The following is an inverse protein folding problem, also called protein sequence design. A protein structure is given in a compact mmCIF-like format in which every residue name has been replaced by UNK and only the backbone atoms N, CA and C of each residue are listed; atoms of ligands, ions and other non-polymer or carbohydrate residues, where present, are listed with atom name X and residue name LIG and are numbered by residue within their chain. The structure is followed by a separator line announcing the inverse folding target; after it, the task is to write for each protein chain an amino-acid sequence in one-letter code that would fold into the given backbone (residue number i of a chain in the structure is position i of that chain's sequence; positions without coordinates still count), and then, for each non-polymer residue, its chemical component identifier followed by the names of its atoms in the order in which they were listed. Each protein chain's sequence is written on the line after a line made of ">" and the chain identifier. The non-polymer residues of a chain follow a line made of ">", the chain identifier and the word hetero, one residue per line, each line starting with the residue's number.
data_IF_633706957428
#
_entry.id   IF_633706957428
#
_cell.length_a   1.000
_cell.length_b   1.000
_cell.length_c   1.000
_cell.angle_alpha   90.00
_cell.angle_beta   90.00
_cell.angle_gamma   90.00
#
_symmetry.space_group_name_H-M   'P 1'
#
loop_
_entity.id
_entity.type
_entity.pdbx_description
1 polymer ?
#
# COMPACT_ATOMS: atom_id res chain seq x y z
N UNK A 1 -6.34 -21.05 -16.31
CA UNK A 1 -6.83 -20.63 -14.81
C UNK A 1 -5.21 -20.01 -14.74
N UNK A 2 -4.86 -18.55 -14.40
CA UNK A 2 -3.95 -17.86 -13.82
C UNK A 2 -3.20 -18.95 -12.98
N UNK A 3 -1.91 -18.75 -13.39
CA UNK A 3 -1.04 -19.40 -12.15
C UNK A 3 -0.29 -18.41 -11.38
N UNK A 4 -0.36 -18.70 -10.12
CA UNK A 4 0.16 -17.51 -9.32
C UNK A 4 1.48 -17.08 -9.11
N UNK A 5 2.51 -18.52 -9.29
CA UNK A 5 3.87 -17.91 -9.99
C UNK A 5 3.84 -16.98 -11.18
N UNK A 6 3.12 -17.13 -11.94
CA UNK A 6 3.44 -16.58 -13.17
C UNK A 6 3.58 -14.88 -12.52
N UNK A 7 2.88 -14.35 -11.35
CA UNK A 7 3.08 -13.21 -11.38
C UNK A 7 4.12 -12.22 -10.47
N UNK A 8 4.74 -13.23 -10.08
CA UNK A 8 6.15 -13.31 -9.28
C UNK A 8 7.06 -13.96 -10.16
N UNK A 9 7.43 -14.09 -11.37
CA UNK A 9 8.24 -14.11 -12.42
C UNK A 9 7.87 -12.66 -13.71
N UNK A 10 7.61 -11.88 -13.29
CA UNK A 10 7.25 -10.91 -14.80
C UNK A 10 8.32 -9.96 -14.29
N UNK A 11 8.86 -9.99 -15.59
CA UNK A 11 10.56 -9.28 -15.68
C UNK A 11 10.58 -7.81 -16.69
N UNK A 12 9.63 -8.25 -17.64
CA UNK A 12 9.46 -6.85 -18.31
C UNK A 12 7.73 -5.81 -18.34
N UNK A 13 7.79 -4.97 -18.84
CA UNK A 13 6.24 -4.47 -19.64
C UNK A 13 5.18 -5.28 -20.04
N UNK A 14 5.91 -6.05 -20.89
CA UNK A 14 5.37 -7.05 -22.00
C UNK A 14 4.68 -8.20 -21.08
N UNK A 15 5.19 -8.73 -20.53
CA UNK A 15 4.61 -9.59 -19.37
C UNK A 15 3.75 -9.53 -18.51
N UNK A 16 4.17 -7.96 -17.83
CA UNK A 16 3.16 -7.89 -17.03
C UNK A 16 2.19 -7.32 -17.96
N UNK A 17 1.77 -6.37 -19.18
CA UNK A 17 0.38 -6.48 -20.00
C UNK A 17 0.11 -7.20 -20.18
N UNK A 18 0.71 -8.67 -20.48
CA UNK A 18 0.15 -9.57 -21.12
C UNK A 18 -0.60 -10.58 -19.45
N UNK A 19 -0.23 -10.32 -18.24
CA UNK A 19 -0.73 -10.79 -17.36
C UNK A 19 -2.14 -10.04 -16.93
N UNK A 20 -1.90 -8.83 -16.79
CA UNK A 20 -3.16 -7.98 -16.82
C UNK A 20 -4.11 -7.99 -17.35
N UNK A 21 -3.92 -8.26 -18.44
CA UNK A 21 -5.03 -8.15 -19.74
C UNK A 21 -5.72 -9.42 -19.36
N UNK A 22 -5.17 -10.90 -18.92
CA UNK A 22 -5.59 -12.27 -18.65
C UNK A 22 -5.64 -12.27 -17.44
N UNK A 23 -5.55 -11.24 -16.24
CA UNK A 23 -6.24 -11.02 -14.79
C UNK A 23 -7.75 -10.62 -15.30
N UNK A 24 -7.41 -9.23 -16.01
CA UNK A 24 -9.06 -8.54 -16.57
C UNK A 24 -9.66 -9.62 -16.98
N UNK A 25 -9.44 -10.46 -18.25
CA UNK A 25 -10.40 -11.54 -18.80
C UNK A 25 -11.06 -12.70 -17.69
N UNK A 26 -10.27 -12.68 -17.07
CA UNK A 26 -10.54 -13.74 -15.56
C UNK A 26 -11.42 -12.82 -14.75
N UNK A 27 -10.92 -11.85 -13.96
CA UNK A 27 -12.27 -11.03 -13.20
C UNK A 27 -12.94 -10.47 -14.05
N UNK A 28 -13.51 -10.47 -14.96
CA UNK A 28 -14.76 -10.13 -15.69
C UNK A 28 -14.95 -11.30 -15.51
N UNK A 29 -15.23 -12.18 -15.38
CA UNK A 29 -15.80 -14.15 -16.17
C UNK A 29 -16.42 -14.19 -14.66
N UNK A 30 -15.70 -14.10 -13.91
CA UNK A 30 -15.65 -14.53 -12.51
C UNK A 30 -15.68 -13.83 -11.25
N UNK A 31 -15.71 -12.59 -11.38
CA UNK A 31 -15.71 -11.68 -10.10
C UNK A 31 -17.03 -10.77 -10.59
N UNK A 32 -18.35 -11.16 -9.71
CA UNK A 32 -19.46 -10.85 -9.83
C UNK A 32 -19.36 -9.09 -9.90
N UNK A 33 -19.03 -8.62 -8.73
CA UNK A 33 -19.14 -7.08 -8.32
C UNK A 33 -18.55 -6.35 -9.84
N UNK A 34 -17.13 -6.65 -9.98
CA UNK A 34 -16.05 -6.50 -11.16
C UNK A 34 -17.16 -6.58 -12.22
N UNK A 35 -17.70 -7.44 -12.64
CA UNK A 35 -18.70 -7.72 -13.91
C UNK A 35 -19.75 -6.85 -14.15
N UNK A 36 -20.40 -6.71 -12.77
CA UNK A 36 -21.47 -6.06 -12.70
C UNK A 36 -20.69 -4.34 -12.96
N UNK A 37 -20.09 -3.72 -12.49
CA UNK A 37 -19.55 -2.69 -12.66
C UNK A 37 -19.23 -2.52 -14.40
N UNK A 38 -18.33 -3.94 -14.78
CA UNK A 38 -17.87 -3.43 -16.54
C UNK A 38 -19.24 -3.22 -17.01
N UNK A 39 -20.48 -4.31 -16.68
CA UNK A 39 -21.51 -3.72 -17.57
C UNK A 39 -22.53 -2.77 -17.33
N UNK A 40 -22.27 -2.32 -16.31
CA UNK A 40 -22.80 -0.64 -16.14
C UNK A 40 -22.33 0.10 -16.87
N UNK A 41 -21.08 -0.36 -17.30
CA UNK A 41 -20.27 0.99 -18.40
C UNK A 41 -20.44 0.66 -19.48
N UNK A 42 -20.94 -0.59 -19.84
CA UNK A 42 -20.91 -1.39 -21.36
C UNK A 42 -19.74 -1.22 -21.84
N UNK A 43 -18.80 -1.70 -21.14
CA UNK A 43 -17.28 -2.17 -21.35
C UNK A 43 -17.32 -3.78 -21.34
N UNK A 44 -17.24 -4.48 -22.59
CA UNK A 44 -16.92 -5.91 -22.50
C UNK A 44 -15.52 -6.36 -22.42
N UNK A 45 -15.40 -7.51 -22.52
CA UNK A 45 -13.73 -8.08 -22.67
C UNK A 45 -12.97 -8.37 -24.06
N UNK A 46 -14.29 -8.01 -25.15
CA UNK A 46 -13.12 -7.35 -26.78
C UNK A 46 -12.51 -5.96 -26.79
N UNK A 47 -13.13 -5.28 -25.93
CA UNK A 47 -13.07 -4.05 -25.83
C UNK A 47 -11.53 -3.29 -25.10
N UNK A 48 -11.22 -3.96 -24.44
CA UNK A 48 -10.16 -3.98 -23.43
C UNK A 48 -8.58 -4.54 -23.99
N UNK A 49 -7.80 -4.02 -25.15
CA UNK A 49 -6.75 -4.40 -25.71
C UNK A 49 -5.53 -3.78 -25.20
N UNK A 50 -5.50 -3.23 -24.40
CA UNK A 50 -4.11 -2.80 -23.67
C UNK A 50 -4.89 -1.78 -21.92
N UNK A 51 -3.81 -1.86 -21.28
CA UNK A 51 -3.76 -1.40 -19.55
C UNK A 51 -4.31 -0.22 -19.70
N UNK A 52 -4.79 0.77 -20.63
CA UNK A 52 -5.46 1.90 -19.83
C UNK A 52 -6.97 1.97 -20.52
N UNK A 53 -7.63 0.56 -21.08
CA UNK A 53 -8.74 0.14 -21.69
C UNK A 53 -9.60 -0.48 -20.52
N UNK A 54 -8.35 -0.86 -19.17
CA UNK A 54 -9.11 -1.55 -17.80
C UNK A 54 -9.94 -0.39 -17.61
N UNK A 55 -11.09 -0.66 -16.77
CA UNK A 55 -12.05 -0.13 -16.09
C UNK A 55 -11.65 -0.50 -14.24
N UNK A 56 -11.34 0.68 -13.37
CA UNK A 56 -10.89 0.90 -12.63
C UNK A 56 -11.98 0.87 -11.19
N UNK A 57 -12.01 -0.41 -10.74
CA UNK A 57 -13.47 -0.27 -9.77
C UNK A 57 -12.78 0.65 -8.48
N UNK A 58 -14.09 1.96 -8.39
CA UNK A 58 -14.08 2.64 -7.08
C UNK A 58 -13.87 1.44 -6.27
N UNK A 59 -12.59 2.21 -4.94
CA UNK A 59 -12.21 1.38 -3.36
C UNK A 59 -13.60 1.42 -2.87
N UNK A 60 -14.42 2.29 -2.80
CA UNK A 60 -15.34 2.37 -1.97
C UNK A 60 -16.26 0.71 -2.17
N UNK A 61 -15.94 0.20 -3.00
CA UNK A 61 -16.90 -0.97 -3.03
C UNK A 61 -16.80 -2.11 -2.22
N UNK A 62 -15.14 -1.78 -1.47
CA UNK A 62 -14.95 -2.98 -0.38
C UNK A 62 -15.48 -2.41 0.83
N UNK A 63 -16.53 -1.56 0.66
CA UNK A 63 -16.90 -1.18 1.90
C UNK A 63 -18.94 -1.63 2.31
N UNK A 64 -19.16 -1.75 0.86
CA UNK A 64 -20.93 -2.34 0.58
C UNK A 64 -20.89 -3.60 0.44
N UNK A 65 -19.58 -3.99 -0.92
CA UNK A 65 -19.84 -5.62 -1.54
C UNK A 65 -18.65 -6.29 -0.83
N UNK A 66 -18.58 -7.57 -1.13
CA UNK A 66 -17.70 -8.77 -0.75
C UNK A 66 -16.90 -9.13 -2.46
N UNK A 67 -16.29 -8.21 -2.48
CA UNK A 67 -15.16 -8.38 -3.94
C UNK A 67 -14.47 -9.64 -3.78
N UNK A 68 -14.85 -10.53 -4.21
CA UNK A 68 -14.42 -11.62 -4.45
C UNK A 68 -14.55 -12.53 -5.91
N UNK A 69 -14.11 -13.66 -6.30
CA UNK A 69 -14.48 -14.11 -7.38
C UNK A 69 -15.37 -15.71 -7.12
N UNK A 70 -15.99 -16.20 -7.87
CA UNK A 70 -17.19 -17.04 -7.39
C UNK A 70 -16.37 -17.91 -7.62
N UNK A 71 -16.74 -18.97 -6.67
CA UNK A 71 -15.79 -20.41 -6.49
C UNK A 71 -14.96 -20.40 -5.80
N UNK A 72 -14.83 -19.31 -4.83
CA UNK A 72 -13.45 -19.06 -3.77
C UNK A 72 -14.20 -18.58 -2.42
N UNK A 73 -13.74 -19.02 -0.98
CA UNK A 73 -14.07 -18.61 -0.13
C UNK A 73 -12.92 -17.88 0.51
N UNK A 74 -13.08 -16.90 1.32
CA UNK A 74 -12.07 -16.55 1.92
C UNK A 74 -11.34 -17.01 2.89
N UNK A 75 -9.98 -16.82 2.88
CA UNK A 75 -9.54 -17.51 3.78
C UNK A 75 -9.31 -16.57 5.43
N UNK A 76 -9.06 -15.50 4.84
CA UNK A 76 -9.11 -14.29 5.70
C UNK A 76 -9.57 -12.73 5.35
N UNK A 77 -10.82 -12.32 6.50
CA UNK A 77 -11.20 -10.32 6.44
C UNK A 77 -9.90 -9.39 6.86
N UNK A 78 -9.72 -8.61 6.12
CA UNK A 78 -8.66 -7.96 6.30
C UNK A 78 -9.80 -6.07 5.76
N UNK A 79 -9.44 -5.46 7.20
CA UNK A 79 -10.58 -4.56 7.37
C UNK A 79 -9.60 -2.79 7.62
N UNK A 80 -10.19 -1.79 7.07
CA UNK A 80 -9.22 -0.55 7.22
C UNK A 80 -9.78 0.35 8.55
N UNK A 81 -8.67 0.94 8.58
CA UNK A 81 -9.04 1.90 10.10
C UNK A 81 -10.02 3.01 9.85
N UNK A 82 -11.17 2.64 10.67
CA UNK A 82 -12.17 3.71 10.78
C UNK A 82 -12.31 4.11 11.56
N UNK A 83 -12.73 5.67 11.52
CA UNK A 83 -12.97 6.43 12.59
C UNK A 83 -14.59 5.81 13.56
N UNK A 84 -14.91 6.03 14.31
CA UNK A 84 -15.96 5.72 15.25
C UNK A 84 -17.26 6.47 14.62
N UNK A 85 -18.13 5.25 14.01
CA UNK A 85 -19.25 5.63 13.29
C UNK A 85 -19.12 5.69 11.71
N UNK A 86 -17.90 4.99 11.19
CA UNK A 86 -17.79 5.00 9.63
C UNK A 86 -17.73 3.47 9.09
N UNK A 87 -18.44 3.70 8.27
CA UNK A 87 -18.09 1.96 7.44
C UNK A 87 -17.11 1.88 6.84
N UNK A 88 -16.28 0.85 7.43
CA UNK A 88 -14.70 0.29 7.24
C UNK A 88 -14.71 -0.87 5.79
N UNK A 89 -13.67 -0.44 5.02
CA UNK A 89 -13.67 -1.49 3.89
C UNK A 89 -13.32 -2.79 4.51
N UNK A 90 -13.90 -4.08 3.50
CA UNK A 90 -13.34 -5.42 3.98
C UNK A 90 -12.92 -5.62 3.11
N UNK A 91 -11.54 -6.33 2.51
CA UNK A 91 -10.92 -7.14 1.93
C UNK A 91 -11.16 -8.71 2.45
N UNK A 92 -11.92 -9.33 1.23
CA UNK A 92 -12.19 -10.85 1.08
C UNK A 92 -10.81 -11.61 0.81
N UNK A 93 -10.05 -12.12 1.56
CA UNK A 93 -9.22 -12.61 1.05
C UNK A 93 -8.62 -13.88 0.53
N UNK A 94 -8.88 -14.69 -0.74
CA UNK A 94 -8.89 -16.10 -0.86
C UNK A 94 -7.56 -16.91 -0.72
N UNK A 95 -6.40 -16.24 -0.77
CA UNK A 95 -5.29 -16.91 -0.11
C UNK A 95 -4.60 -16.32 0.41
N UNK A 96 -4.53 -16.31 1.65
CA UNK A 96 -3.17 -15.93 2.63
C UNK A 96 -1.80 -16.20 2.14
N UNK A 97 -1.65 -17.46 1.35
CA UNK A 97 -0.33 -17.84 0.53
C UNK A 97 0.22 -16.64 -0.54
N UNK A 98 -0.83 -16.65 -1.50
CA UNK A 98 -0.57 -15.41 -2.08
C UNK A 98 -0.16 -14.27 -1.32
N UNK A 99 -0.65 -13.45 -0.83
CA UNK A 99 -0.36 -12.49 -0.12
C UNK A 99 0.60 -12.44 0.56
N UNK A 100 1.02 -13.32 1.43
CA UNK A 100 2.57 -13.81 1.88
C UNK A 100 3.60 -13.68 1.09
N UNK A 101 3.13 -14.64 -0.41
CA UNK A 101 4.38 -14.36 -0.70
C UNK A 101 4.46 -13.14 -1.61
N UNK A 102 3.61 -12.73 -2.24
CA UNK A 102 3.59 -10.73 -2.58
C UNK A 102 4.48 -10.09 -1.81
N UNK A 103 3.87 -9.99 -0.13
CA UNK A 103 4.92 -8.89 0.49
C UNK A 103 6.50 -9.56 0.78
N UNK A 104 6.65 -10.59 0.70
CA UNK A 104 7.75 -11.14 0.94
C UNK A 104 8.67 -11.15 -0.37
N UNK A 105 8.60 -11.42 -1.22
CA UNK A 105 9.10 -11.34 -2.11
C UNK A 105 9.36 -9.19 -3.01
N UNK A 106 8.01 -8.65 -3.11
CA UNK A 106 8.17 -7.64 -2.53
C UNK A 106 9.25 -6.78 -1.95
N UNK A 107 9.16 -6.98 -0.66
CA UNK A 107 10.23 -6.52 0.31
C UNK A 107 11.78 -7.08 0.12
N UNK A 108 11.75 -8.24 -0.50
CA UNK A 108 12.84 -8.76 -0.98
C UNK A 108 13.78 -8.15 -2.31
N UNK A 109 12.47 -7.50 -3.18
CA UNK A 109 12.93 -7.02 -4.47
C UNK A 109 13.20 -5.42 -4.12
N UNK A 110 13.37 -4.80 -2.83
CA UNK A 110 13.17 -3.77 -2.36
C UNK A 110 14.84 -3.27 -1.47
N UNK A 111 14.40 -4.32 -0.15
CA UNK A 111 15.59 -4.04 0.85
C UNK A 111 16.45 -5.41 0.84
N UNK A 112 16.68 -6.72 -0.07
CA UNK A 112 16.81 -8.10 0.33
C UNK A 112 16.06 -8.62 1.35
N UNK A 113 16.34 -9.99 2.08
CA UNK A 113 16.64 -10.59 2.81
C UNK A 113 16.03 -10.24 4.25
N UNK A 114 14.52 -10.44 4.54
CA UNK A 114 13.89 -10.35 5.97
C UNK A 114 15.07 -10.76 6.99
N UNK A 115 16.21 -11.64 6.88
CA UNK A 115 17.11 -12.31 7.85
C UNK A 115 18.19 -10.96 7.94
N UNK A 116 18.53 -10.21 7.10
CA UNK A 116 19.20 -9.44 7.50
C UNK A 116 19.15 -8.40 8.23
N UNK A 117 17.69 -7.97 8.83
CA UNK A 117 17.50 -6.84 9.80
C UNK A 117 16.83 -7.81 10.74
N UNK A 118 17.00 -6.64 11.96
CA UNK A 118 16.57 -7.12 12.88
C UNK A 118 15.01 -5.81 13.11
N UNK A 119 14.03 -6.32 13.04
CA UNK A 119 12.86 -5.83 12.62
C UNK A 119 12.47 -5.48 13.61
N UNK A 120 11.77 -3.64 13.86
CA UNK A 120 11.20 -2.99 15.18
C UNK A 120 9.95 -2.66 14.71
N UNK A 121 8.70 -3.02 15.23
CA UNK A 121 7.41 -2.35 14.33
C UNK A 121 6.71 -1.62 15.68
N UNK A 122 6.64 -0.26 15.35
CA UNK A 122 6.29 0.77 16.47
C UNK A 122 4.73 1.18 15.46
N UNK A 123 3.76 0.53 15.76
CA UNK A 123 2.52 -0.03 15.12
C UNK A 123 1.37 0.20 16.61
N UNK A 124 1.23 1.24 17.77
CA UNK A 124 0.27 1.36 18.67
C UNK A 124 -1.28 1.44 18.02
N UNK A 125 -2.34 0.99 18.61
CA UNK A 125 -3.24 1.08 18.72
C UNK A 125 -3.68 0.14 17.25
N UNK A 126 -2.60 -0.98 16.49
CA UNK A 126 -3.21 -1.64 15.39
C UNK A 126 -3.24 -3.30 15.94
N UNK A 127 -1.78 -3.56 17.18
CA UNK A 127 -2.24 -5.05 17.85
C UNK A 127 -3.97 -5.11 18.43
N UNK A 128 -4.45 -4.36 19.27
CA UNK A 128 -5.54 -4.54 19.27
C UNK A 128 -6.88 -5.01 18.83
N UNK A 129 -6.30 -4.97 17.31
CA UNK A 129 -7.38 -4.56 16.04
C UNK A 129 -7.22 -6.22 15.55
N UNK A 130 -7.90 -7.31 15.70
CA UNK A 130 -8.30 -8.30 14.54
C UNK A 130 -8.64 -7.81 13.20
N UNK A 131 -7.99 -8.41 12.20
CA UNK A 131 -7.99 -8.17 10.51
C UNK A 131 -6.97 -7.00 10.28
N UNK A 132 -5.69 -6.41 10.84
CA UNK A 132 -5.00 -5.79 10.09
C UNK A 132 -3.92 -5.98 9.03
N UNK A 133 -4.48 -6.21 7.75
CA UNK A 133 -3.22 -6.62 6.46
C UNK A 133 -1.85 -6.06 7.18
N UNK A 134 -1.41 -5.01 7.42
CA UNK A 134 -0.18 -4.18 7.89
C UNK A 134 0.05 -5.11 9.34
N UNK A 135 -0.24 -5.45 9.60
CA UNK A 135 0.16 -6.17 11.05
C UNK A 135 0.28 -7.54 10.70
N UNK A 136 -0.44 -8.60 10.06
CA UNK A 136 -0.50 -9.30 9.13
C UNK A 136 0.88 -9.62 8.49
N UNK A 137 1.56 -8.35 7.50
CA UNK A 137 2.11 -8.47 6.89
C UNK A 137 3.73 -8.32 7.89
N UNK A 138 3.82 -7.58 9.28
CA UNK A 138 4.73 -7.24 9.48
C UNK A 138 5.03 -8.07 11.09
N UNK A 139 4.18 -9.04 10.93
CA UNK A 139 4.15 -10.15 11.85
C UNK A 139 4.95 -11.07 11.32
N UNK A 140 5.09 -11.12 10.02
CA UNK A 140 5.59 -12.32 9.31
C UNK A 140 6.65 -12.02 8.48
N UNK A 141 7.21 -10.29 8.56
CA UNK A 141 8.83 -10.43 8.69
C UNK A 141 9.34 -10.39 9.47
N UNK A 142 9.22 -10.02 10.55
CA UNK A 142 9.63 -10.29 12.59
C UNK A 142 9.84 -11.36 12.16
N UNK A 143 8.80 -13.02 12.04
CA UNK A 143 9.03 -13.91 12.11
C UNK A 143 10.50 -14.48 11.19
N UNK A 144 10.05 -14.14 9.74
CA UNK A 144 11.08 -14.39 7.91
C UNK A 144 12.75 -13.78 9.33
N UNK A 145 12.85 -12.66 9.64
CA UNK A 145 13.89 -12.09 10.56
C UNK A 145 15.13 -13.02 11.41
N UNK A 146 13.77 -13.82 11.98
CA UNK A 146 14.94 -14.68 12.94
C UNK A 146 15.71 -14.34 13.95
N UNK A 147 15.77 -13.14 14.44
CA UNK A 147 16.15 -12.34 14.96
C UNK A 147 15.85 -12.41 16.12
N UNK A 148 15.84 -12.96 17.63
CA UNK A 148 15.24 -12.77 18.73
C UNK A 148 15.06 -11.28 19.24
N UNK A 149 15.47 -10.20 18.18
CA UNK A 149 15.08 -8.83 18.73
C UNK A 149 14.17 -8.06 18.08
N UNK A 150 14.04 -8.63 17.27
CA UNK A 150 12.41 -8.61 16.25
C UNK A 150 11.15 -8.34 17.02
N UNK A 151 10.61 -7.51 16.55
CA UNK A 151 9.03 -7.63 17.49
C UNK A 151 8.30 -6.48 17.28
N UNK A 152 7.49 -6.66 18.01
CA UNK A 152 6.32 -5.34 18.52
C UNK A 152 6.49 -4.40 19.31
N UNK A 153 6.74 -2.94 19.35
CA UNK A 153 6.90 -1.92 20.58
C UNK A 153 5.50 -1.10 20.48
N UNK A 154 4.92 -0.98 21.35
CA UNK A 154 3.43 -0.34 21.41
C UNK A 154 3.40 0.92 22.11
N UNK A 155 3.87 0.71 23.54
CA UNK A 155 4.01 1.90 24.29
C UNK A 155 5.12 2.46 24.93
N UNK A 156 6.39 1.23 24.82
CA UNK A 156 7.36 1.17 26.14
C UNK A 156 8.63 1.68 24.83
N UNK A 157 8.22 3.30 24.69
CA UNK A 157 9.61 4.06 23.90
C UNK A 157 10.90 4.01 24.39
N UNK A 158 10.99 4.48 25.69
CA UNK A 158 12.12 4.15 26.36
C UNK A 158 13.22 2.83 25.97
N UNK A 159 12.17 1.70 26.23
CA UNK A 159 12.75 0.68 26.04
C UNK A 159 13.37 0.28 24.32
N UNK A 160 12.34 0.70 23.61
CA UNK A 160 12.43 0.38 22.47
C UNK A 160 14.12 1.34 22.06
N UNK A 161 14.06 2.90 22.29
CA UNK A 161 15.13 4.00 22.18
C UNK A 161 16.53 3.33 22.54
N UNK A 162 16.06 2.52 23.51
CA UNK A 162 17.53 2.05 24.47
C UNK A 162 17.67 0.49 23.37
N UNK A 163 16.92 -0.26 23.01
CA UNK A 163 17.58 -0.82 22.07
C UNK A 163 17.86 -0.69 20.64
N UNK A 164 17.13 0.30 20.31
CA UNK A 164 17.65 0.82 18.86
C UNK A 164 19.16 1.48 19.20
N UNK A 165 19.66 1.82 20.35
CA UNK A 165 21.13 2.30 20.73
C UNK A 165 21.84 1.54 20.39
N UNK A 166 21.62 0.47 21.41
CA UNK A 166 22.21 -0.84 21.50
C UNK A 166 22.73 -1.84 20.00
N UNK A 167 21.07 -1.59 19.06
CA UNK A 167 21.62 -2.12 17.60
C UNK A 167 22.46 -1.54 17.12
N UNK A 168 22.65 -0.18 16.95
CA UNK A 168 23.54 0.60 16.33
C UNK A 168 24.74 0.50 16.73
N UNK A 169 25.66 0.52 18.33
CA UNK A 169 26.66 0.34 18.99
C UNK A 169 26.88 -1.08 18.77
N UNK A 170 26.57 -1.69 17.72
CA UNK A 170 26.73 -3.39 17.64
C UNK A 170 26.94 -3.38 15.67
N UNK A 171 26.56 -2.36 15.35
CA UNK A 171 26.34 -2.34 13.82
C UNK A 171 25.03 -3.20 13.04
N UNK A 172 24.29 -3.27 14.14
CA UNK A 172 23.32 -4.53 13.38
C UNK A 172 22.31 -3.50 12.69
N UNK A 173 21.74 -4.43 11.00
CA UNK A 173 21.03 -3.56 10.42
C UNK A 173 19.66 -4.05 10.61
N UNK A 174 19.12 -2.91 11.14
CA UNK A 174 18.01 -2.75 11.50
C UNK A 174 16.74 -1.92 10.79
N UNK A 175 15.47 -2.59 10.80
CA UNK A 175 14.60 -1.60 10.19
C UNK A 175 13.57 -1.41 11.05
N UNK A 176 12.97 -0.77 11.45
CA UNK A 176 12.27 0.39 12.26
C UNK A 176 10.97 0.93 11.02
N UNK A 177 9.67 0.28 11.60
CA UNK A 177 8.91 0.25 10.63
C UNK A 177 7.80 0.70 11.97
N UNK A 178 7.17 2.48 11.27
CA UNK A 178 6.47 3.13 12.42
C UNK A 178 4.98 3.79 11.77
N UNK A 179 3.96 3.83 12.37
CA UNK A 179 3.24 4.74 12.28
C UNK A 179 3.44 6.30 12.69
N UNK A 180 2.83 7.44 11.41
CA UNK A 180 3.43 8.62 11.97
C UNK A 180 3.32 9.18 13.46
N UNK A 181 2.67 9.29 13.94
CA UNK A 181 2.18 9.76 14.90
C UNK A 181 3.05 8.98 16.35
N UNK A 182 3.52 7.90 16.01
CA UNK A 182 4.37 7.05 17.23
C UNK A 182 5.51 7.12 16.95
N UNK A 183 6.07 7.10 15.90
CA UNK A 183 7.42 8.11 15.42
C UNK A 183 7.95 9.24 15.94
N UNK A 184 6.76 10.38 15.62
CA UNK A 184 7.20 11.43 16.16
C UNK A 184 6.83 11.47 18.09
N UNK A 185 6.09 11.21 18.37
CA UNK A 185 6.28 10.45 20.06
C UNK A 185 7.86 10.15 20.59
N UNK A 186 8.08 9.24 19.46
CA UNK A 186 9.79 8.64 20.16
C UNK A 186 10.91 9.77 19.88
N UNK A 187 10.62 10.62 18.77
CA UNK A 187 11.65 12.02 18.56
C UNK A 187 11.38 13.25 19.42
N UNK A 188 10.10 12.84 20.03
CA UNK A 188 10.28 13.98 21.07
C UNK A 188 11.17 13.71 22.02
N UNK A 189 10.98 12.67 22.75
CA UNK A 189 11.85 12.76 24.14
C UNK A 189 13.32 11.73 23.63
N UNK A 190 13.23 11.19 22.57
CA UNK A 190 14.76 10.98 22.25
C UNK A 190 15.53 11.05 21.15
N UNK A 191 16.55 11.76 20.83
CA UNK A 191 17.48 11.99 19.88
C UNK A 191 18.25 10.85 19.46
N UNK A 192 18.42 10.41 18.05
CA UNK A 192 19.47 9.27 17.69
C UNK A 192 20.56 10.23 16.10
N UNK A 193 21.25 9.05 16.52
CA UNK A 193 22.11 9.01 15.31
C UNK A 193 22.37 7.93 14.79
N UNK A 194 21.44 7.11 13.62
CA UNK A 194 21.57 6.19 13.22
C UNK A 194 21.80 5.99 12.00
N UNK A 195 22.76 5.09 11.65
CA UNK A 195 23.72 4.57 10.47
C UNK A 195 23.63 3.53 9.75
N UNK A 196 22.67 2.55 10.68
CA UNK A 196 22.74 1.08 10.35
C UNK A 196 21.35 1.07 11.02
N UNK A 197 20.20 1.85 10.72
CA UNK A 197 18.68 1.51 10.82
C UNK A 197 17.93 2.26 9.75
N UNK A 198 17.28 1.65 8.86
CA UNK A 198 16.02 2.19 8.36
C UNK A 198 14.81 2.38 8.70
N UNK A 199 14.61 3.73 8.92
CA UNK A 199 13.03 3.81 9.43
C UNK A 199 12.22 4.07 8.38
N UNK A 200 10.95 3.27 8.29
CA UNK A 200 10.50 3.34 7.25
C UNK A 200 8.67 3.93 8.27
N UNK A 201 7.93 4.91 7.20
CA UNK A 201 6.78 5.25 7.87
C UNK A 201 5.74 4.53 6.88
N UNK A 202 4.59 3.91 7.28
CA UNK A 202 3.42 3.25 6.70
C UNK A 202 1.95 4.43 7.19
N UNK A 203 2.18 5.33 7.22
CA UNK A 203 0.70 6.65 7.81
C UNK A 203 0.57 6.72 9.26
N UNK A 204 -1.11 6.79 8.74
CA UNK A 204 -1.36 6.77 10.24
C UNK A 204 -1.58 7.94 11.39
N UNK A 205 -1.73 8.95 11.00
CA UNK A 205 -2.01 10.49 11.42
C UNK A 205 -3.71 10.75 11.47
N UNK A 206 -4.34 10.09 11.41
CA UNK A 206 -5.73 10.22 10.81
C UNK A 206 -6.16 10.38 13.22
N UNK A 207 -6.72 11.94 13.05
CA UNK A 207 -7.08 11.81 14.39
C UNK A 207 -6.42 11.68 15.87
N UNK A 208 -4.94 11.53 15.58
CA UNK A 208 -3.96 11.51 16.80
C UNK A 208 -3.20 13.18 16.82
N UNK A 209 -2.93 13.59 15.92
CA UNK A 209 -2.01 14.63 15.89
C UNK A 209 -2.80 15.88 15.01
N UNK A 210 -2.37 17.28 14.71
CA UNK A 210 -2.16 17.95 14.00
C UNK A 210 -2.24 17.50 12.24
N UNK A 211 -2.34 17.49 11.43
CA UNK A 211 -2.31 17.00 9.99
C UNK A 211 -0.66 17.60 9.56
N UNK A 212 -0.01 16.75 9.22
CA UNK A 212 1.39 17.44 8.97
C UNK A 212 1.34 17.00 7.23
N UNK A 213 2.01 18.34 6.69
CA UNK A 213 2.62 17.88 5.05
C UNK A 213 3.43 16.90 5.52
N UNK A 214 3.55 15.77 4.33
CA UNK A 214 4.91 14.70 4.09
C UNK A 214 6.13 15.17 4.85
N UNK A 215 6.69 16.58 3.87
CA UNK A 215 7.76 16.85 3.94
C UNK A 215 8.21 17.37 5.23
N UNK A 216 7.05 17.63 6.12
CA UNK A 216 7.59 18.72 7.53
C UNK A 216 7.41 17.33 8.12
N UNK A 217 6.19 16.30 8.32
CA UNK A 217 6.97 14.92 8.85
C UNK A 217 7.94 14.55 8.41
N UNK A 218 8.70 14.21 7.18
CA UNK A 218 10.14 13.44 7.36
C UNK A 218 11.09 14.64 7.66
N UNK A 219 11.10 15.47 7.66
CA UNK A 219 11.82 16.95 8.34
C UNK A 219 12.30 16.71 9.47
N UNK A 220 11.30 16.39 10.34
CA UNK A 220 10.84 16.36 11.86
C UNK A 220 11.87 14.51 12.10
N UNK A 221 11.18 13.63 11.35
CA UNK A 221 11.89 12.74 11.87
C UNK A 221 13.36 11.97 11.05
N UNK A 222 13.56 13.00 10.29
CA UNK A 222 15.36 12.86 9.67
C UNK A 222 16.25 13.70 10.93
N UNK A 223 15.77 14.43 11.69
CA UNK A 223 16.30 15.22 12.34
C UNK A 223 16.47 14.50 13.90
N UNK A 224 15.24 14.26 14.21
CA UNK A 224 15.06 13.06 15.62
C UNK A 224 15.87 11.57 15.65
N UNK A 225 15.92 11.22 14.76
CA UNK A 225 16.34 9.69 14.03
C UNK A 225 18.09 10.13 13.72
N UNK A 226 18.25 11.36 13.16
CA UNK A 226 20.03 11.18 12.86
C UNK A 226 20.31 10.62 11.47
N UNK A 227 19.26 10.57 10.94
CA UNK A 227 19.00 9.97 9.18
C UNK A 227 19.17 11.18 8.35
N UNK A 228 19.70 10.69 7.23
CA UNK A 228 19.82 11.39 5.87
C UNK A 228 17.94 11.31 4.97
N UNK A 229 17.40 10.40 5.32
CA UNK A 229 16.32 9.85 4.50
C UNK A 229 15.11 8.71 5.28
N UNK A 230 14.11 9.31 5.38
CA UNK A 230 12.99 8.52 5.57
C UNK A 230 12.09 7.80 4.58
N UNK A 231 12.15 6.55 4.77
CA UNK A 231 12.06 5.48 4.03
C UNK A 231 10.10 5.69 3.98
N UNK A 232 8.95 5.42 3.37
CA UNK A 232 7.62 5.23 3.00
C UNK A 232 7.37 3.95 2.36
N UNK A 233 6.27 3.23 2.94
CA UNK A 233 5.61 2.09 2.57
C UNK A 233 4.24 2.67 1.86
N UNK A 234 3.79 2.43 1.18
CA UNK A 234 2.22 2.75 0.43
C UNK A 234 1.84 1.51 -0.10
N UNK A 235 0.79 1.33 0.98
CA UNK A 235 -0.42 0.33 0.77
C UNK A 235 -1.89 0.72 1.21
N UNK A 236 -2.62 -0.45 1.78
CA UNK A 236 -3.78 -0.29 2.24
C UNK A 236 -4.43 -1.77 2.03
N UNK A 237 -5.88 -1.75 2.72
CA UNK A 237 -6.68 -3.12 2.75
C UNK A 237 -6.80 -3.83 2.18
N UNK A 238 -7.37 -2.73 0.54
CA UNK A 238 -7.70 -3.35 -0.69
C UNK A 238 -6.58 -3.74 -1.57
N UNK A 239 -5.48 -3.81 -0.87
CA UNK A 239 -4.24 -3.86 -2.31
C UNK A 239 -3.89 -5.45 -1.46
N UNK A 240 -3.11 -6.17 -1.53
CA UNK A 240 -1.68 -7.30 -1.43
C UNK A 240 -0.53 -7.11 -1.79
N UNK A 241 -0.29 -6.24 -2.28
CA UNK A 241 1.27 -5.65 -2.82
C UNK A 241 1.32 -4.03 -2.36
N UNK A 242 2.50 -3.88 -1.88
CA UNK A 242 3.51 -2.49 -1.35
C UNK A 242 4.11 -2.11 -2.59
N UNK A 243 3.63 -0.66 -2.72
CA UNK A 243 5.08 -0.01 -3.13
C UNK A 243 6.13 0.95 -2.06
N UNK A 244 7.12 0.53 -2.08
CA UNK A 244 7.96 1.46 -1.38
C UNK A 244 8.77 2.68 -1.66
N UNK A 245 9.01 3.99 -0.71
CA UNK A 245 9.89 4.91 -1.11
C UNK A 245 11.24 4.62 -0.16
N UNK A 246 12.69 4.77 -0.91
CA UNK A 246 13.51 4.88 -0.24
C UNK A 246 14.00 6.14 0.12
N UNK A 247 13.00 7.59 0.11
CA UNK A 247 13.44 8.61 0.83
C UNK A 247 12.77 9.57 -0.52
N UNK A 248 12.79 10.83 -0.18
CA UNK A 248 12.04 12.02 -1.11
C UNK A 248 10.29 11.45 -1.20
N UNK A 249 9.72 10.58 -0.70
CA UNK A 249 8.07 10.43 -1.32
C UNK A 249 8.24 9.83 -2.52
N UNK A 250 9.39 9.54 -3.00
CA UNK A 250 9.42 8.84 -4.92
C UNK A 250 9.05 7.52 -4.49
N UNK A 251 7.70 6.43 -4.45
CA UNK A 251 7.51 5.32 -4.62
C UNK A 251 8.16 4.62 -5.93
N UNK A 252 8.39 3.58 -5.80
CA UNK A 252 8.57 2.31 -6.80
C UNK A 252 7.68 0.88 -6.48
N UNK A 253 7.18 0.24 -7.48
CA UNK A 253 6.29 -0.77 -7.52
C UNK A 253 6.78 -1.87 -7.69
N UNK A 254 7.03 -3.09 -6.67
CA UNK A 254 7.72 -4.74 -7.27
C UNK A 254 6.80 -4.67 -8.81
N UNK A 255 7.11 -5.65 -9.30
CA UNK A 255 7.25 -5.72 -10.87
C UNK A 255 5.53 -6.31 -11.29
N UNK A 256 4.72 -6.69 -10.30
CA UNK A 256 3.28 -7.25 -10.56
C UNK A 256 2.50 -6.15 -9.90
N UNK A 257 2.75 -4.79 -9.97
CA UNK A 257 1.80 -3.57 -9.24
C UNK A 257 2.59 -2.93 -10.34
N UNK A 258 1.44 -1.76 -10.63
CA UNK A 258 1.44 -0.68 -11.44
C UNK A 258 0.33 0.41 -10.98
N UNK A 259 0.97 1.74 -11.32
CA UNK A 259 0.32 2.75 -10.56
C UNK A 259 0.20 3.75 -11.77
N UNK A 260 -1.15 3.88 -11.96
CA UNK A 260 -1.22 4.89 -13.25
C UNK A 260 -2.18 6.18 -12.77
N UNK A 261 -2.03 7.18 -13.20
CA UNK A 261 -3.03 8.38 -12.72
C UNK A 261 -4.46 8.28 -14.23
N UNK A 262 -5.51 9.07 -13.54
CA UNK A 262 -6.40 9.06 -14.40
C UNK A 262 -7.15 10.91 -14.05
N UNK A 263 -7.88 11.20 -14.92
CA UNK A 263 -8.24 12.57 -14.33
C UNK A 263 -9.41 12.57 -13.10
N UNK A 264 -9.07 14.25 -12.89
CA UNK A 264 -10.04 14.01 -12.07
C UNK A 264 -11.47 14.72 -12.34
N UNK A 265 -12.02 14.69 -13.19
CA UNK A 265 -12.98 15.26 -13.60
C UNK A 265 -13.74 13.95 -14.56
N UNK A 266 -12.59 12.86 -15.11
CA UNK A 266 -13.48 11.79 -16.10
C UNK A 266 -12.49 10.01 -15.76
N UNK A 267 -13.12 9.74 -14.89
CA UNK A 267 -12.50 8.52 -14.17
C UNK A 267 -12.35 7.41 -15.01
N UNK A 268 -12.42 6.99 -16.71
CA UNK A 268 -12.10 6.72 -17.42
C UNK A 268 -11.02 7.00 -18.16
N UNK A 269 -10.50 8.00 -18.25
CA UNK A 269 -9.47 9.00 -18.86
C UNK A 269 -7.90 8.37 -17.90
N UNK A 270 -7.33 8.05 -18.51
CA UNK A 270 -5.70 7.60 -17.87
C UNK A 270 -4.96 8.80 -18.43
N UNK A 271 -4.20 9.05 -17.89
CA UNK A 271 -2.89 10.63 -18.29
C UNK A 271 -1.84 9.93 -18.44
N UNK A 272 -1.46 10.33 -19.83
CA UNK A 272 -0.25 9.92 -20.29
C UNK A 272 1.13 10.63 -20.17
N UNK A 273 1.01 11.61 -19.43
CA UNK A 273 1.78 12.58 -18.68
C UNK A 273 2.04 12.99 -17.06
N UNK A 274 3.00 13.40 -16.76
CA UNK A 274 3.41 13.38 -15.04
C UNK A 274 2.62 14.76 -14.78
N UNK A 275 1.34 14.74 -14.58
CA UNK A 275 0.45 15.76 -14.37
C UNK A 275 -0.23 14.89 -13.22
N UNK A 276 -1.25 15.66 -12.15
CA UNK A 276 -1.62 15.21 -11.20
C UNK A 276 -2.56 14.45 -11.80
N UNK A 277 -3.42 13.55 -10.93
CA UNK A 277 -4.76 12.97 -11.01
C UNK A 277 -4.98 11.87 -10.02
N UNK A 278 -6.23 11.35 -9.95
CA UNK A 278 -6.55 10.19 -9.73
C UNK A 278 -5.74 8.76 -9.88
N UNK A 279 -5.61 8.63 -8.45
CA UNK A 279 -4.40 7.27 -8.47
C UNK A 279 -5.31 5.55 -8.83
N UNK A 280 -4.81 4.99 -9.82
CA UNK A 280 -5.40 3.96 -10.36
C UNK A 280 -4.38 2.84 -10.05
N UNK A 281 -4.60 1.83 -9.44
CA UNK A 281 -3.65 0.69 -8.86
C UNK A 281 -4.00 -0.06 -9.82
N UNK A 282 -2.93 -1.30 -10.57
CA UNK A 282 -3.09 -2.44 -10.98
C UNK A 282 -2.11 -3.28 -10.22
N UNK A 283 -2.76 -4.00 -9.29
CA UNK A 283 -2.05 -5.14 -8.43
C UNK A 283 -2.50 -6.85 -8.52
N UNK A 284 -1.96 -7.42 -9.51
CA UNK A 284 -2.22 -8.62 -9.58
C UNK A 284 -1.85 -9.95 -8.52
N UNK A 285 -1.30 -9.42 -7.50
CA UNK A 285 -1.65 -10.34 -6.12
C UNK A 285 -2.81 -10.38 -5.85
N UNK A 286 -4.10 -9.14 -5.79
CA UNK A 286 -5.39 -8.97 -6.07
C UNK A 286 -6.25 -10.16 -7.16
N UNK A 287 -5.51 -11.44 -7.44
CA UNK A 287 -6.27 -12.09 -8.33
C UNK A 287 -7.63 -12.94 -8.01
N UNK A 288 -8.27 -13.18 -7.12
CA UNK A 288 -9.37 -13.55 -6.59
C UNK A 288 -10.14 -12.50 -5.80
N UNK A 289 -9.62 -11.07 -5.90
CA UNK A 289 -10.77 -10.04 -5.31
C UNK A 289 -10.81 -9.32 -6.94
N UNK A 290 -10.40 -7.70 -6.52
CA UNK A 290 -10.00 -6.72 -7.69
C UNK A 290 -8.79 -6.34 -7.99
N UNK A 291 -7.96 -6.91 -8.99
CA UNK A 291 -7.17 -6.23 -9.44
C UNK A 291 -6.89 -4.65 -9.94
N UNK A 292 -8.21 -4.25 -10.37
CA UNK A 292 -7.86 -3.11 -10.78
C UNK A 292 -8.95 -2.16 -10.37
N UNK A 293 -7.88 -1.49 -9.21
CA UNK A 293 -8.89 -0.63 -8.00
C UNK A 293 -8.52 1.29 -8.35
N UNK A 294 -9.39 1.55 -8.33
CA UNK A 294 -9.62 3.24 -8.76
C UNK A 294 -9.32 3.55 -6.71
N UNK A 295 -8.49 4.25 -6.55
CA UNK A 295 -8.24 4.84 -5.32
C UNK A 295 -8.98 5.81 -4.89
N UNK A 296 -9.04 6.59 -4.48
CA UNK A 296 -9.09 7.97 -3.25
C UNK A 296 -8.25 8.91 -3.15
N UNK A 297 -6.81 8.81 -3.57
CA UNK A 297 -5.48 9.31 -3.54
C UNK A 297 -5.16 9.93 -4.16
N UNK A 298 -4.70 11.73 -4.78
CA UNK A 298 -4.19 12.03 -5.69
C UNK A 298 -2.51 11.85 -5.82
N UNK A 299 -2.45 11.92 -6.46
CA UNK A 299 -1.01 11.53 -7.15
C UNK A 299 -0.19 12.05 -8.45
N UNK A 300 0.58 11.29 -8.83
CA UNK A 300 1.64 11.71 -9.79
C UNK A 300 2.82 10.32 -10.50
N UNK A 301 2.54 10.15 -11.71
CA UNK A 301 3.14 9.04 -12.16
C UNK A 301 4.56 10.03 -13.09
N UNK A 302 6.23 9.13 -13.13
CA UNK A 302 6.77 9.98 -14.03
C UNK A 302 7.44 8.62 -14.96
N UNK A 303 7.91 9.13 -15.86
CA UNK A 303 8.66 8.38 -17.09
C UNK A 303 8.96 7.24 -16.73
N UNK A 304 9.42 6.93 -15.72
CA UNK A 304 10.38 5.51 -14.97
C UNK A 304 9.55 4.48 -14.34
N UNK A 305 7.92 5.06 -14.59
CA UNK A 305 7.07 4.53 -13.28
C UNK A 305 7.19 4.41 -11.65
N UNK A 306 7.74 5.52 -11.22
CA UNK A 306 7.58 6.16 -10.01
C UNK A 306 6.97 7.10 -9.60
N UNK A 307 6.60 6.94 -8.63
CA UNK A 307 5.00 7.88 -8.25
C UNK A 307 5.29 8.58 -7.05
N UNK A 308 4.43 9.79 -7.19
CA UNK A 308 4.26 10.25 -5.58
C UNK A 308 2.52 10.64 -5.57
N UNK A 309 2.23 10.00 -4.16
CA UNK A 309 1.24 10.39 -3.71
C UNK A 309 1.36 11.72 -2.77
N UNK A 310 0.33 12.84 -3.76
CA UNK A 310 0.41 14.11 -3.33
C UNK A 310 -0.93 14.31 -2.03
N UNK A 311 -1.80 13.57 -2.20
CA UNK A 311 -2.75 14.02 -1.06
C UNK A 311 -3.98 12.59 -1.34
N UNK A 312 -5.45 13.15 -0.81
CA UNK A 312 -6.25 12.65 -1.34
C UNK A 312 -7.49 14.03 -1.74
N UNK A 313 -8.10 13.04 -3.01
CA UNK A 313 -9.09 13.70 -3.27
C UNK A 313 -10.03 14.34 -2.12
N UNK A 314 -9.92 15.74 -2.19
CA UNK A 314 -10.95 16.84 -0.94
C UNK A 314 -12.29 16.56 -1.95
N UNK A 315 -13.24 17.23 -1.17
CA UNK A 315 -14.66 17.47 -1.81
C UNK A 315 -14.95 18.19 -2.51
N UNK A 316 -13.85 19.37 -2.85
CA UNK A 316 -13.76 20.75 -4.07
C UNK A 316 -12.92 19.41 -5.17
N UNK A 317 -12.27 18.81 -4.60
CA UNK A 317 -11.50 18.21 -6.54
C UNK A 317 -12.69 17.63 -7.55
N UNK A 318 -13.48 17.03 -6.83
CA UNK A 318 -14.86 16.74 -7.42
C UNK A 318 -15.75 17.65 -7.84
N UNK A 319 -15.77 18.91 -7.72
CA UNK A 319 -16.70 20.09 -8.06
C UNK A 319 -16.15 20.45 -9.18
N UNK A 320 -14.73 20.23 -10.05
CA UNK A 320 -14.90 20.77 -11.01
C UNK A 320 -15.90 20.82 -12.01
N UNK A 321 -17.08 21.90 -11.93
CA UNK A 321 -18.36 22.10 -12.77
C UNK A 321 -18.70 20.92 -13.01
N UNK A 322 -20.37 21.06 -11.29
CA UNK A 322 -21.61 21.11 -11.46
C UNK A 322 -22.37 22.21 -10.37
N UNK A 323 -22.68 22.79 -11.34
CA UNK A 323 -23.00 24.49 -10.38
C UNK A 323 -24.55 23.95 -11.58
N UNK A 324 -25.38 22.58 -11.15
CA UNK A 324 -26.66 22.63 -11.35
C UNK A 324 -27.11 22.04 -9.50
N UNK A 325 -27.47 22.80 -9.12
CA UNK A 325 -28.13 22.39 -7.89
C UNK A 325 -29.39 22.96 -8.94
N UNK A 326 -30.52 21.73 -8.59
CA UNK A 326 -31.60 21.75 -8.31
C UNK A 326 -32.23 21.55 -7.14
#
# INVERSE_FOLDING_TARGET
>A
MINTQDIFSIQSETDFETLALATFRFQFENNPVYRSFCDLLNIYHSDVTCLKDIPFLPIQFFKSHAVLCEGFSAETIFTSSGTTGQITSKHFVASQKLYKQSFLEGFKQFYGAAEEYTILALLPSYLEREGSSLIYMVEELISQSKKPKSGFYLNNLEALAKLMLELETKNEKTLLIGVSFALLDLVENHNFHLKNTIVMETGGMKGRRKELIRTELHNILKKGFGVSRIHSEYGMTELLSQAYSKGNGLFQCPNWMRVLTRDTEDALTILNTPQTGGVNVIDLANLYSCSFIATQDLGKVYPDNSFEILGRFDSSDIRGCNLMVL
#
